data_IF_312460523786
#
_entry.id   IF_312460523786
#
_cell.length_a   1.000
_cell.length_b   1.000
_cell.length_c   1.000
_cell.angle_alpha   90.00
_cell.angle_beta   90.00
_cell.angle_gamma   90.00
#
_symmetry.space_group_name_H-M   'P 1'
#
loop_
_entity.id
_entity.type
_entity.pdbx_description
1 polymer ?
#
# COMPACT_ATOMS: atom_id res chain seq x y z
N UNK A 1 30.13 1.68 -27.80
CA UNK A 1 29.44 0.77 -26.74
C UNK A 1 29.41 1.44 -25.44
N UNK A 2 28.47 1.39 -24.68
CA UNK A 2 28.85 1.81 -23.66
C UNK A 2 28.57 0.76 -22.67
N UNK A 3 29.19 0.75 -21.80
CA UNK A 3 29.30 -0.75 -20.45
C UNK A 3 27.98 -0.39 -19.84
N UNK A 4 27.19 -0.87 -20.26
CA UNK A 4 25.78 -0.94 -18.93
C UNK A 4 26.02 -2.51 -18.10
N UNK A 5 26.35 -2.21 -17.90
CA UNK A 5 26.53 -3.17 -16.36
C UNK A 5 27.41 -2.63 -15.14
N UNK A 6 27.70 -1.56 -14.52
CA UNK A 6 28.18 -1.66 -13.12
C UNK A 6 26.51 -2.27 -12.60
N UNK A 7 26.74 -3.43 -12.09
CA UNK A 7 25.93 -3.52 -10.97
C UNK A 7 25.43 -2.52 -9.94
N UNK A 8 24.74 -1.78 -10.07
CA UNK A 8 24.83 -0.10 -9.06
C UNK A 8 24.13 -0.60 -7.45
N UNK A 9 25.49 -0.80 -6.91
CA UNK A 9 25.32 -1.36 -5.53
C UNK A 9 24.52 -0.26 -4.61
N UNK A 10 23.73 -0.11 -4.62
CA UNK A 10 22.41 1.65 -4.34
C UNK A 10 22.15 1.12 -2.39
N UNK A 11 22.25 2.00 -1.62
CA UNK A 11 21.38 1.62 -0.43
C UNK A 11 19.95 2.03 -0.39
N UNK A 12 19.07 1.38 0.51
CA UNK A 12 17.84 1.89 0.82
C UNK A 12 17.19 2.47 1.77
N UNK A 13 16.03 3.29 1.65
CA UNK A 13 15.44 3.30 2.37
C UNK A 13 14.23 2.58 2.50
N UNK A 14 13.98 2.34 4.24
CA UNK A 14 12.73 1.42 4.47
C UNK A 14 11.55 2.03 4.78
N UNK A 15 10.13 1.81 4.21
CA UNK A 15 9.11 2.42 4.89
C UNK A 15 7.95 1.62 5.29
N UNK A 16 7.85 1.91 6.56
CA UNK A 16 6.50 0.40 7.22
C UNK A 16 5.71 0.90 6.85
N UNK A 17 4.23 -0.31 7.53
CA UNK A 17 2.98 0.43 7.05
C UNK A 17 2.24 0.79 8.27
N UNK A 18 1.62 0.63 8.13
CA UNK A 18 0.67 1.02 9.67
C UNK A 18 0.33 0.05 10.67
N UNK A 19 1.09 0.51 12.09
CA UNK A 19 0.91 0.45 13.25
C UNK A 19 2.40 0.12 13.08
N UNK A 20 3.02 0.22 12.11
CA UNK A 20 4.66 -0.30 12.39
C UNK A 20 5.54 0.68 12.36
N UNK A 21 6.78 0.55 13.00
CA UNK A 21 7.85 1.25 12.83
C UNK A 21 9.48 0.43 12.62
N UNK A 22 10.66 1.67 12.68
CA UNK A 22 11.74 1.08 11.93
C UNK A 22 11.79 -0.62 12.38
N UNK A 23 11.45 -1.09 13.13
CA UNK A 23 11.69 -2.42 13.56
C UNK A 23 11.32 -3.88 12.73
N UNK A 24 10.50 -3.19 11.58
CA UNK A 24 9.83 -3.95 10.72
C UNK A 24 10.86 -4.34 9.69
N UNK A 25 11.84 -3.43 9.83
CA UNK A 25 13.13 -3.54 8.81
C UNK A 25 14.06 -4.53 9.26
N UNK A 26 13.94 -5.21 10.42
CA UNK A 26 15.28 -5.78 11.65
C UNK A 26 15.77 -7.03 10.06
N UNK A 27 14.92 -7.61 9.19
CA UNK A 27 15.00 -8.88 8.76
C UNK A 27 16.10 -8.44 7.54
N UNK A 28 15.20 -6.97 6.90
CA UNK A 28 16.21 -6.22 5.77
C UNK A 28 17.77 -5.70 6.10
N UNK A 29 17.04 -4.70 7.33
CA UNK A 29 18.99 -4.43 7.72
C UNK A 29 19.70 -5.97 7.72
N UNK A 30 19.58 -6.76 8.43
CA UNK A 30 20.05 -8.11 8.34
C UNK A 30 20.60 -8.98 6.90
N UNK A 31 19.81 -8.76 5.79
CA UNK A 31 20.13 -9.39 4.76
C UNK A 31 21.25 -8.02 4.03
N UNK A 32 20.52 -7.08 3.82
CA UNK A 32 21.24 -5.97 3.71
C UNK A 32 23.00 -6.43 3.73
N UNK A 33 22.66 -6.08 5.47
CA UNK A 33 24.29 -6.04 5.92
C UNK A 33 25.28 -7.64 5.23
N UNK A 34 24.46 -8.33 5.18
CA UNK A 34 25.25 -9.95 4.76
C UNK A 34 25.39 -9.50 3.00
N UNK A 35 25.00 -8.71 2.51
CA UNK A 35 25.29 -8.22 1.10
C UNK A 35 26.29 -6.94 1.14
N UNK A 36 26.68 -6.22 2.04
CA UNK A 36 27.85 -5.23 2.10
C UNK A 36 26.78 -4.07 1.52
N UNK A 37 25.38 -3.66 1.93
CA UNK A 37 24.45 -2.59 1.31
C UNK A 37 23.85 -2.34 2.60
N UNK A 38 24.15 -0.76 2.46
CA UNK A 38 23.33 -0.12 3.33
C UNK A 38 22.01 0.12 3.41
N UNK A 39 21.32 0.35 4.56
CA UNK A 39 19.86 0.30 4.83
C UNK A 39 19.24 1.01 5.67
N UNK A 40 18.91 2.25 5.28
CA UNK A 40 17.79 2.89 6.58
C UNK A 40 16.22 2.94 6.72
N UNK A 41 16.16 2.21 7.92
CA UNK A 41 14.59 2.18 8.41
C UNK A 41 13.85 4.01 8.63
N UNK A 42 13.01 3.84 7.69
CA UNK A 42 12.55 5.46 7.98
C UNK A 42 11.75 5.03 9.49
N UNK A 43 11.90 6.55 10.13
CA UNK A 43 10.82 6.11 11.73
C UNK A 43 9.56 7.66 11.27
N UNK A 44 9.76 7.82 10.38
CA UNK A 44 8.48 9.27 10.35
C UNK A 44 7.29 8.25 10.73
N UNK A 45 6.91 8.98 11.42
CA UNK A 45 5.21 8.74 11.81
C UNK A 45 5.08 7.11 12.41
N UNK A 46 6.42 6.50 13.91
CA UNK A 46 6.14 5.29 13.68
C UNK A 46 4.70 4.79 14.76
N UNK A 47 4.42 3.31 14.47
CA UNK A 47 3.39 3.06 15.88
C UNK A 47 2.61 3.64 15.26
N UNK A 48 1.32 4.24 16.71
CA UNK A 48 0.18 4.86 16.44
C UNK A 48 0.30 6.28 15.66
N UNK A 49 1.23 6.75 15.62
CA UNK A 49 1.55 8.14 14.67
C UNK A 49 0.94 7.89 13.41
N UNK A 50 1.29 6.34 12.48
CA UNK A 50 1.28 6.02 11.31
C UNK A 50 -0.38 5.85 10.93
N UNK A 51 -1.41 6.04 12.07
CA UNK A 51 -3.02 5.92 11.79
C UNK A 51 -3.21 7.46 10.99
N UNK A 52 -2.51 8.31 11.02
CA UNK A 52 -3.01 9.90 10.69
C UNK A 52 -2.71 9.71 9.37
N UNK A 53 -3.82 10.87 8.97
CA UNK A 53 -3.74 11.07 7.48
C UNK A 53 -2.33 11.34 6.68
N UNK A 54 -2.39 10.10 5.60
CA UNK A 54 -1.30 10.29 5.03
C UNK A 54 -0.71 11.98 4.56
N UNK A 55 -1.39 13.17 3.80
CA UNK A 55 -0.64 14.33 3.60
C UNK A 55 -0.01 14.81 4.70
N UNK A 56 -0.15 14.31 6.16
CA UNK A 56 0.87 14.61 6.86
C UNK A 56 2.05 14.05 7.22
N UNK A 57 2.10 12.91 6.74
CA UNK A 57 2.86 12.31 6.96
C UNK A 57 3.90 12.02 5.81
N UNK A 58 3.55 12.78 4.48
CA UNK A 58 4.41 13.02 3.58
C UNK A 58 5.98 13.54 3.69
N UNK A 59 5.44 15.26 4.24
CA UNK A 59 6.22 16.39 4.17
C UNK A 59 7.41 15.30 5.77
N UNK A 60 7.01 14.50 6.57
CA UNK A 60 7.92 13.95 7.53
C UNK A 60 8.54 12.90 6.91
N UNK A 61 8.26 12.33 6.23
CA UNK A 61 9.12 11.60 5.63
C UNK A 61 10.29 12.13 4.45
N UNK A 62 9.85 12.88 3.39
CA UNK A 62 10.59 13.61 2.82
C UNK A 62 11.45 14.48 4.07
N UNK A 63 11.74 14.86 4.42
CA UNK A 63 12.45 15.62 5.19
C UNK A 63 13.61 14.72 6.44
N UNK A 64 13.36 13.17 6.30
CA UNK A 64 14.05 12.08 7.21
C UNK A 64 15.22 11.87 5.92
N UNK A 65 14.48 11.59 4.84
CA UNK A 65 15.08 11.67 3.61
C UNK A 65 16.21 12.25 3.54
N UNK A 66 15.92 13.61 3.16
CA UNK A 66 16.91 14.53 3.03
C UNK A 66 17.92 15.24 4.44
N UNK A 67 17.48 14.69 5.41
CA UNK A 67 18.25 14.48 6.24
C UNK A 67 19.23 13.31 5.96
N UNK A 68 18.94 11.80 5.62
CA UNK A 68 19.99 10.78 5.66
C UNK A 68 20.67 11.66 4.35
N UNK A 69 20.28 11.73 3.33
CA UNK A 69 20.85 11.97 1.94
C UNK A 69 22.35 13.00 2.40
N UNK A 70 21.96 14.37 3.01
CA UNK A 70 23.03 15.39 3.44
C UNK A 70 23.72 14.79 4.47
N UNK A 71 23.73 13.99 5.34
CA UNK A 71 24.45 13.20 6.18
C UNK A 71 25.41 12.03 5.79
N UNK A 72 25.08 11.16 4.81
CA UNK A 72 25.24 10.13 4.34
C UNK A 72 25.72 9.75 2.98
N UNK A 73 26.78 10.16 2.56
CA UNK A 73 27.52 10.16 1.25
C UNK A 73 27.18 9.18 0.20
N UNK A 74 26.88 7.64 0.88
CA UNK A 74 26.11 6.72 0.50
C UNK A 74 24.84 6.86 -0.26
N UNK A 75 23.93 7.92 0.12
CA UNK A 75 22.51 7.99 -0.58
C UNK A 75 22.68 9.35 -1.40
N UNK A 76 24.02 10.03 -1.72
CA UNK A 76 24.00 10.83 -2.52
C UNK A 76 23.81 10.69 -4.51
N UNK A 77 23.87 9.47 -5.11
CA UNK A 77 24.42 9.16 -5.97
C UNK A 77 23.08 8.06 -6.31
N UNK A 78 21.81 8.15 -5.83
CA UNK A 78 20.78 7.48 -5.94
C UNK A 78 20.97 5.91 -4.68
N UNK A 79 19.13 5.57 -4.67
CA UNK A 79 18.58 5.05 -3.16
C UNK A 79 17.56 3.96 -3.98
N UNK A 80 17.39 3.04 -3.49
CA UNK A 80 16.11 2.07 -3.63
C UNK A 80 15.03 2.62 -2.40
N UNK A 81 13.98 2.88 -2.80
CA UNK A 81 12.35 2.41 -2.01
C UNK A 81 12.70 1.48 -1.90
N UNK A 82 12.38 0.77 -0.47
CA UNK A 82 11.57 -0.32 -0.05
C UNK A 82 10.43 -0.13 0.94
N UNK A 83 8.79 -0.23 0.11
CA UNK A 83 7.51 0.39 0.87
C UNK A 83 7.03 -1.20 1.48
N UNK A 84 6.79 -1.65 2.39
CA UNK A 84 5.65 -2.48 2.89
C UNK A 84 4.16 -1.93 3.48
N UNK A 85 3.28 -2.87 2.58
CA UNK A 85 1.63 -2.18 3.06
C UNK A 85 1.22 -1.07 2.81
N UNK A 86 0.75 -0.01 3.65
CA UNK A 86 0.67 1.70 3.69
C UNK A 86 2.64 2.17 3.23
N UNK A 87 3.28 1.53 3.89
CA UNK A 87 4.80 2.38 3.40
C UNK A 87 4.92 2.20 1.59
N UNK A 88 4.72 1.51 0.73
CA UNK A 88 4.67 1.28 -0.42
C UNK A 88 3.61 2.78 -0.96
N UNK A 89 2.90 2.66 -0.55
CA UNK A 89 1.96 4.16 -1.42
C UNK A 89 2.70 5.51 -0.36
N UNK A 90 3.24 5.36 0.50
CA UNK A 90 3.88 6.58 1.03
C UNK A 90 5.16 6.73 0.26
N UNK A 91 5.98 5.80 0.08
CA UNK A 91 7.15 5.77 -1.53
C UNK A 91 7.20 6.59 -2.26
N UNK A 92 5.64 5.87 -3.05
CA UNK A 92 5.21 6.45 -4.00
C UNK A 92 4.74 7.78 -4.14
N UNK A 93 4.35 8.40 -2.97
CA UNK A 93 3.70 9.62 -3.05
C UNK A 93 4.67 10.64 -2.76
N UNK A 94 5.80 10.19 -1.64
CA UNK A 94 7.40 11.24 -1.94
C UNK A 94 7.67 10.93 -3.05
N UNK A 95 7.93 10.20 -3.74
CA UNK A 95 8.35 10.29 -5.19
C UNK A 95 7.62 10.98 -5.80
N UNK A 96 6.26 11.34 -6.33
CA UNK A 96 5.63 12.11 -6.25
C UNK A 96 5.62 13.60 -5.76
N UNK A 97 6.19 13.98 -4.74
CA UNK A 97 6.25 15.27 -3.87
C UNK A 97 7.56 15.66 -3.87
N UNK A 98 8.51 14.94 -3.98
CA UNK A 98 9.58 15.45 -4.01
C UNK A 98 10.42 15.44 -5.27
N UNK A 99 10.33 16.61 -5.91
CA UNK A 99 10.75 16.56 -7.83
C UNK A 99 12.45 16.54 -7.44
N UNK A 100 13.37 16.57 -6.61
CA UNK A 100 15.04 16.13 -6.32
C UNK A 100 15.05 15.09 -6.02
N UNK A 101 14.15 14.04 -5.60
CA UNK A 101 14.08 12.75 -5.46
C UNK A 101 15.26 11.87 -6.56
N UNK A 102 15.99 11.18 -6.00
CA UNK A 102 17.35 9.89 -6.51
C UNK A 102 16.74 8.77 -6.52
N UNK A 103 15.66 8.70 -6.47
CA UNK A 103 15.19 6.84 -6.15
C UNK A 103 15.24 6.62 -7.80
N UNK A 104 16.04 5.38 -7.57
CA UNK A 104 16.55 4.68 -8.60
C UNK A 104 15.56 3.37 -8.99
N UNK A 105 14.85 2.42 -7.66
CA UNK A 105 14.10 1.75 -7.94
C UNK A 105 13.32 1.57 -6.52
N UNK A 106 11.97 1.51 -6.97
CA UNK A 106 10.44 1.44 -6.06
C UNK A 106 10.60 0.18 -5.84
N UNK A 107 10.51 -1.00 -5.05
CA UNK A 107 10.34 -2.03 -4.33
C UNK A 107 8.57 -2.09 -3.69
N UNK A 108 7.76 -1.91 -4.08
CA UNK A 108 6.68 -1.70 -3.33
C UNK A 108 6.24 -2.96 -3.04
N UNK A 109 5.95 -3.80 -1.76
CA UNK A 109 5.17 -4.50 -1.10
C UNK A 109 4.11 -4.73 -0.42
N UNK A 110 3.31 -5.55 -1.18
CA UNK A 110 1.70 -5.89 -0.61
C UNK A 110 1.07 -4.77 -0.54
N UNK A 111 1.56 -3.27 -0.93
CA UNK A 111 1.26 -1.88 -0.78
C UNK A 111 -0.29 -1.89 -1.58
N UNK A 112 -1.11 -1.28 -1.06
CA UNK A 112 -2.26 -0.97 -1.80
C UNK A 112 -2.11 0.37 -2.77
N UNK A 113 -1.65 0.44 -3.65
CA UNK A 113 -0.97 1.90 -4.59
C UNK A 113 -2.22 2.09 -5.43
N UNK A 114 -3.39 1.55 -5.47
CA UNK A 114 -4.73 2.24 -6.09
C UNK A 114 -6.09 2.15 -4.77
N UNK A 115 -5.16 2.48 -3.49
CA UNK A 115 -5.87 1.95 -2.11
C UNK A 115 -6.85 0.94 -1.89
N UNK A 116 -7.85 0.76 -1.34
CA UNK A 116 -8.25 -0.46 -0.44
C UNK A 116 -9.49 -0.74 -0.80
N UNK A 117 -9.97 -1.96 -1.56
CA UNK A 117 -11.29 -2.07 -1.03
C UNK A 117 -11.47 -3.69 -1.33
N UNK A 118 -12.02 -4.12 -0.58
CA UNK A 118 -12.05 -5.73 -0.16
C UNK A 118 -13.75 -6.50 -0.98
N UNK A 119 -13.76 -7.24 -2.29
CA UNK A 119 -14.74 -7.58 -2.99
C UNK A 119 -15.31 -8.64 -2.72
N UNK A 120 -15.87 -9.21 -3.55
CA UNK A 120 -16.64 -10.74 -3.28
C UNK A 120 -15.52 -12.18 -3.39
N UNK A 121 -14.49 -11.83 -3.62
CA UNK A 121 -13.93 -12.98 -4.57
C UNK A 121 -13.28 -14.04 -3.14
N UNK A 122 -12.89 -15.20 -3.00
CA UNK A 122 -12.42 -15.91 -2.01
C UNK A 122 -10.73 -15.03 -1.50
N UNK A 123 -9.89 -14.50 -2.27
CA UNK A 123 -8.98 -13.74 -2.17
C UNK A 123 -9.03 -12.73 -0.95
N UNK A 124 -10.11 -11.99 -1.26
CA UNK A 124 -10.69 -10.74 -0.36
C UNK A 124 -11.56 -11.55 1.12
N UNK A 125 -12.43 -12.40 0.97
CA UNK A 125 -12.97 -13.18 2.26
C UNK A 125 -11.86 -13.14 3.49
N UNK A 126 -10.80 -13.91 3.61
CA UNK A 126 -10.34 -14.50 4.48
C UNK A 126 -9.37 -12.82 4.86
N UNK A 127 -8.84 -11.97 3.70
CA UNK A 127 -8.44 -10.85 4.58
C UNK A 127 -9.24 -9.65 5.02
N UNK A 128 -10.49 -9.91 4.72
CA UNK A 128 -11.03 -8.71 5.17
C UNK A 128 -11.41 -9.22 6.65
N UNK A 129 -12.35 -10.51 6.96
CA UNK A 129 -11.73 -10.98 8.06
C UNK A 129 -11.10 -11.10 9.04
N UNK A 130 -9.76 -11.14 8.51
CA UNK A 130 -8.32 -10.46 9.57
C UNK A 130 -8.37 -9.54 9.40
N UNK A 131 -8.58 -8.78 8.46
CA UNK A 131 -8.42 -7.26 8.85
C UNK A 131 -10.25 -6.44 9.75
N UNK A 132 -10.94 -7.36 9.52
CA UNK A 132 -11.57 -6.54 10.70
C UNK A 132 -11.47 -6.94 12.30
N UNK A 133 -11.04 -7.93 12.24
CA UNK A 133 -10.55 -8.37 13.87
C UNK A 133 -9.60 -7.74 14.33
N UNK A 134 -8.38 -7.39 13.20
CA UNK A 134 -7.34 -6.34 13.81
C UNK A 134 -7.51 -5.39 14.04
N UNK A 135 -8.34 -4.80 12.92
CA UNK A 135 -8.70 -3.06 13.23
C UNK A 135 -9.32 -2.54 14.32
N UNK A 136 -9.92 -3.15 15.06
CA UNK A 136 -10.47 -2.98 16.52
C UNK A 136 -9.36 -2.63 17.81
N UNK A 137 -8.42 -3.97 17.40
CA UNK A 137 -7.79 -4.49 18.52
C UNK A 137 -6.16 -4.41 18.29
N UNK A 138 -5.80 -4.33 17.45
CA UNK A 138 -4.29 -4.48 16.90
C UNK A 138 -4.05 -3.96 16.30
N UNK A 139 -4.66 -3.10 15.41
CA UNK A 139 -4.62 -2.18 15.08
C UNK A 139 -5.03 -0.70 15.10
N UNK A 140 -6.26 -0.46 15.99
CA UNK A 140 -6.81 0.33 16.68
C UNK A 140 -7.25 1.74 15.57
N UNK A 141 -7.24 1.46 14.15
CA UNK A 141 -7.94 2.24 13.41
C UNK A 141 -8.41 3.12 13.36
N UNK A 142 -9.90 2.78 14.15
CA UNK A 142 -10.46 3.83 14.28
C UNK A 142 -10.82 4.08 15.93
N UNK A 143 -10.99 4.90 16.63
CA UNK A 143 -12.37 5.08 17.79
C UNK A 143 -13.36 4.35 17.25
N UNK A 144 -14.02 3.20 18.15
CA UNK A 144 -14.77 2.53 17.94
C UNK A 144 -16.06 3.77 17.82
N UNK A 145 -16.53 4.62 17.82
CA UNK A 145 -17.50 5.31 18.08
C UNK A 145 -17.52 5.87 16.65
N UNK A 146 -16.25 5.93 16.17
CA UNK A 146 -16.22 6.32 14.20
C UNK A 146 -16.76 5.64 13.42
N UNK A 147 -15.87 4.25 13.83
CA UNK A 147 -16.71 3.01 12.98
C UNK A 147 -15.91 1.66 14.01
N UNK A 148 -16.89 1.03 13.39
CA UNK A 148 -16.74 -0.74 14.63
C UNK A 148 -17.07 -1.54 13.62
N UNK A 149 -15.61 -2.26 13.38
CA UNK A 149 -15.86 -3.34 12.54
C UNK A 149 -16.35 -4.34 13.45
N UNK A 150 -16.33 -4.52 14.19
CA UNK A 150 -17.26 -5.64 15.18
C UNK A 150 -18.53 -6.07 14.61
N UNK A 151 -18.97 -4.51 14.45
CA UNK A 151 -20.71 -4.57 13.85
C UNK A 151 -21.07 -5.87 13.18
N UNK A 152 -20.21 -5.69 11.71
CA UNK A 152 -20.31 -6.80 10.68
C UNK A 152 -20.01 -7.90 10.89
N UNK A 153 -18.71 -8.86 12.05
CA UNK A 153 -18.49 -9.73 11.75
C UNK A 153 -19.73 -11.20 12.52
N UNK A 154 -20.90 -10.46 12.53
CA UNK A 154 -21.58 -11.48 12.78
C UNK A 154 -21.93 -12.91 11.94
N UNK A 155 -21.98 -13.54 11.86
CA UNK A 155 -21.69 -14.94 11.35
C UNK A 155 -23.83 -15.29 10.97
N UNK A 156 -24.49 -14.43 11.79
CA UNK A 156 -26.02 -14.50 11.33
C UNK A 156 -26.11 -13.58 10.21
N UNK A 157 -25.36 -12.90 9.69
CA UNK A 157 -25.53 -11.88 8.81
C UNK A 157 -24.47 -11.82 8.32
N UNK A 158 -24.87 -13.00 6.79
CA UNK A 158 -23.53 -12.99 6.12
C UNK A 158 -23.53 -11.76 4.79
N UNK A 159 -24.34 -11.27 5.16
CA UNK A 159 -23.83 -10.15 4.13
C UNK A 159 -22.82 -8.59 4.99
N UNK A 160 -23.19 -8.81 6.03
CA UNK A 160 -22.12 -8.01 6.90
C UNK A 160 -20.77 -7.75 6.11
N UNK A 161 -19.85 -8.66 6.08
CA UNK A 161 -18.82 -8.40 5.63
C UNK A 161 -19.00 -8.71 3.97
N UNK A 162 -19.77 -8.92 3.24
CA UNK A 162 -19.78 -9.01 1.71
C UNK A 162 -20.77 -7.91 1.32
N UNK A 163 -20.54 -6.79 1.76
CA UNK A 163 -20.77 -5.44 0.51
C UNK A 163 -21.39 -4.20 2.25
N UNK A 164 -21.73 -4.99 3.22
CA UNK A 164 -22.24 -3.77 3.97
C UNK A 164 -21.45 -2.67 5.05
N UNK A 165 -20.18 -3.70 5.37
CA UNK A 165 -19.44 -3.10 5.67
C UNK A 165 -18.51 -2.12 5.24
N UNK A 166 -18.28 -2.51 3.62
CA UNK A 166 -17.47 -2.04 2.51
C UNK A 166 -18.28 -0.55 2.12
N UNK A 167 -20.04 -0.72 2.41
CA UNK A 167 -21.20 0.45 2.48
C UNK A 167 -20.86 1.30 2.74
N UNK A 168 -20.96 0.89 4.51
CA UNK A 168 -20.81 1.45 5.48
C UNK A 168 -19.52 2.49 5.33
N UNK A 169 -18.53 1.97 5.22
CA UNK A 169 -17.04 2.41 5.33
C UNK A 169 -17.29 3.84 4.01
N UNK A 170 -17.81 3.23 2.94
CA UNK A 170 -17.52 4.54 2.19
C UNK A 170 -18.41 5.33 2.53
N UNK A 171 -19.76 5.22 3.24
CA UNK A 171 -20.77 6.15 3.38
C UNK A 171 -20.24 7.41 4.76
N UNK A 172 -18.98 6.06 5.55
CA UNK A 172 -18.71 7.35 6.32
C UNK A 172 -17.29 8.02 6.34
N UNK A 173 -16.74 7.95 4.96
CA UNK A 173 -15.66 8.42 4.34
C UNK A 173 -16.23 9.91 3.51
N UNK A 174 -16.95 9.52 3.07
CA UNK A 174 -18.06 10.63 2.27
C UNK A 174 -18.79 11.58 2.96
N UNK A 175 -19.74 11.25 4.31
CA UNK A 175 -20.59 11.77 4.61
C UNK A 175 -19.69 12.68 6.21
N UNK A 176 -18.55 12.61 6.79
CA UNK A 176 -17.47 12.81 7.25
C UNK A 176 -16.53 13.26 6.96
N UNK A 177 -16.33 14.09 5.77
CA UNK A 177 -14.73 14.22 5.05
C UNK A 177 -13.59 15.03 6.09
N UNK A 178 -14.25 15.29 7.32
CA UNK A 178 -13.20 16.17 7.77
C UNK A 178 -12.06 14.68 8.14
N UNK A 179 -12.33 13.13 8.09
CA UNK A 179 -11.83 12.68 8.41
C UNK A 179 -10.53 11.76 7.39
N UNK A 180 -10.43 12.60 6.40
CA UNK A 180 -9.52 12.65 4.91
C UNK A 180 -8.37 13.65 5.78
N UNK A 181 -8.83 14.48 6.69
CA UNK A 181 -7.32 14.75 7.25
C UNK A 181 -6.94 14.28 8.88
N UNK A 182 -7.78 13.14 9.46
CA UNK A 182 -7.38 12.55 10.79
C UNK A 182 -6.65 11.15 10.32
N UNK A 183 -7.02 10.36 9.20
CA UNK A 183 -7.15 8.89 9.22
C UNK A 183 -6.49 8.55 7.73
N UNK A 184 -5.61 7.90 8.05
CA UNK A 184 -4.77 7.34 6.65
C UNK A 184 -5.61 6.03 6.39
N UNK A 185 -6.63 5.31 6.76
CA UNK A 185 -7.29 4.54 6.37
C UNK A 185 -8.72 5.10 5.80
N UNK A 186 -8.85 6.28 5.55
CA UNK A 186 -9.66 7.07 5.19
C UNK A 186 -9.07 7.19 3.75
N UNK A 187 -8.12 7.79 3.80
CA UNK A 187 -7.60 8.32 2.73
C UNK A 187 -7.08 7.13 1.89
N UNK A 188 -6.95 5.76 2.13
CA UNK A 188 -6.98 5.04 1.54
C UNK A 188 -8.17 4.05 1.00
N UNK A 189 -9.38 4.80 1.20
CA UNK A 189 -10.79 3.95 0.85
C UNK A 189 -10.91 4.27 -0.70
N UNK A 190 -11.29 2.85 -1.42
CA UNK A 190 -10.96 3.30 -2.84
C UNK A 190 -12.34 2.48 -3.26
N UNK A 191 -14.20 2.96 -2.83
CA UNK A 191 -14.64 2.32 -3.13
C UNK A 191 -15.41 1.94 -4.97
N UNK A 192 -15.98 1.26 -4.80
CA UNK A 192 -16.52 0.96 -6.56
C UNK A 192 -17.78 2.33 -7.17
N UNK A 193 -18.00 3.35 -6.33
CA UNK A 193 -18.74 4.24 -6.97
C UNK A 193 -18.12 5.23 -6.94
N UNK A 194 -17.56 5.60 -8.70
CA UNK A 194 -16.26 5.91 -8.94
C UNK A 194 -16.66 7.56 -8.86
N UNK A 195 -17.82 8.18 -9.71
CA UNK A 195 -18.10 9.58 -9.07
C UNK A 195 -18.16 9.91 -7.75
N UNK A 196 -19.01 9.23 -7.22
CA UNK A 196 -18.80 9.55 -5.60
C UNK A 196 -17.33 9.87 -4.91
N UNK A 197 -16.97 8.41 -5.10
CA UNK A 197 -15.42 8.44 -4.97
C UNK A 197 -14.47 9.30 -4.88
N UNK A 198 -14.47 9.77 -6.58
CA UNK A 198 -13.34 11.16 -6.84
C UNK A 198 -13.79 12.37 -6.49
N UNK A 199 -15.41 12.58 -6.17
CA UNK A 199 -15.47 13.98 -5.35
C UNK A 199 -15.23 13.54 -3.99
N UNK A 200 -15.08 12.52 -3.70
CA UNK A 200 -14.94 12.62 -1.54
C UNK A 200 -14.00 12.65 -1.05
N UNK A 201 -12.88 11.85 -1.94
CA UNK A 201 -11.25 11.01 -1.64
C UNK A 201 -10.51 12.40 -2.36
N UNK A 202 -9.61 12.79 -1.53
CA UNK A 202 -8.70 14.06 -1.44
C UNK A 202 -7.79 13.74 -1.99
N UNK A 203 -7.51 13.00 -1.39
CA UNK A 203 -6.09 11.84 -1.73
C UNK A 203 -5.59 11.02 -2.66
N UNK A 204 -6.36 10.19 -3.09
CA UNK A 204 -6.20 8.87 -3.88
C UNK A 204 -5.95 9.44 -5.74
N UNK A 205 -7.43 10.70 -5.66
CA UNK A 205 -7.31 11.24 -6.96
C UNK A 205 -6.05 12.17 -7.10
N UNK A 206 -5.37 12.80 -5.73
CA UNK A 206 -4.12 13.70 -5.98
C UNK A 206 -2.99 13.04 -6.90
N UNK A 207 -2.47 11.72 -6.08
CA UNK A 207 -1.73 11.06 -6.28
C UNK A 207 -1.45 9.73 -7.39
N UNK A 208 -2.83 9.81 -7.87
CA UNK A 208 -2.86 9.47 -9.01
C UNK A 208 -3.07 10.48 -10.33
N UNK A 209 -2.89 11.57 -10.22
CA UNK A 209 -3.49 11.98 -10.94
C UNK A 209 -4.85 12.88 -11.89
N UNK A 210 -5.82 12.01 -11.22
CA UNK A 210 -7.21 11.88 -12.09
C UNK A 210 -8.02 12.95 -11.31
N UNK A 211 -8.82 14.04 -12.76
CA UNK A 211 -10.02 14.76 -12.09
C UNK A 211 -10.88 14.26 -12.55
N UNK A 212 -11.30 13.21 -12.03
CA UNK A 212 -13.31 12.74 -12.45
C UNK A 212 -12.75 11.63 -13.30
N UNK A 213 -11.76 10.92 -13.22
CA UNK A 213 -11.86 9.20 -13.83
C UNK A 213 -10.86 8.54 -13.26
N UNK A 214 -11.04 7.18 -12.75
CA UNK A 214 -10.13 6.07 -12.90
C UNK A 214 -8.59 6.11 -11.67
N UNK A 215 -8.76 4.34 -11.36
CA UNK A 215 -7.76 4.03 -10.92
C UNK A 215 -6.90 2.40 -11.50
N UNK A 216 -5.89 2.37 -10.86
CA UNK A 216 -5.10 0.80 -10.88
C UNK A 216 -6.07 0.02 -10.33
N UNK A 217 -5.69 -1.57 -10.97
CA UNK A 217 -6.12 -3.04 -10.16
C UNK A 217 -6.93 -2.26 -8.89
N UNK A 218 -8.17 -2.70 -9.71
CA UNK A 218 -9.55 -2.16 -8.77
C UNK A 218 -10.86 -3.49 -9.14
N UNK A 219 -11.86 -3.23 -8.16
CA UNK A 219 -12.97 -3.67 -8.92
C UNK A 219 -13.88 -2.47 -10.01
N UNK A 220 -14.57 -3.36 -10.88
CA UNK A 220 -15.70 -2.92 -11.61
C UNK A 220 -16.26 -1.82 -10.92
N UNK A 221 -16.93 -1.04 -11.74
CA UNK A 221 -17.77 0.60 -11.02
C UNK A 221 -19.14 0.39 -10.89
N UNK A 222 -19.81 1.24 -9.67
CA UNK A 222 -20.83 1.09 -9.77
C UNK A 222 -21.73 2.46 -9.76
N UNK A 223 -23.43 2.63 -9.95
CA UNK A 223 -23.38 4.01 -10.05
C UNK A 223 -23.96 5.36 -8.72
N UNK A 224 -23.75 3.91 -7.60
CA UNK A 224 -23.87 4.64 -6.33
C UNK A 224 -23.50 3.58 -5.48
N UNK A 225 -23.55 4.62 -4.22
CA UNK A 225 -22.66 3.83 -2.74
C UNK A 225 -23.94 2.66 -2.44
N UNK A 226 -25.20 2.41 -2.90
CA UNK A 226 -26.21 1.24 -2.79
C UNK A 226 -25.85 0.49 -2.89
N UNK A 227 -25.30 1.05 -4.18
CA UNK A 227 -25.02 -0.42 -5.36
C UNK A 227 -23.80 -1.49 -4.68
N UNK A 228 -23.08 -0.67 -3.90
CA UNK A 228 -22.02 -1.42 -3.32
C UNK A 228 -22.33 -2.45 -2.41
N UNK A 229 -23.50 -2.62 -2.13
CA UNK A 229 -24.34 -3.87 -1.82
C UNK A 229 -25.04 -4.48 -2.28
N UNK A 230 -26.10 -3.85 -3.32
CA UNK A 230 -26.49 -4.58 -3.81
C UNK A 230 -26.20 -5.37 -4.76
N UNK A 231 -24.70 -5.07 -5.51
CA UNK A 231 -24.26 -5.27 -6.80
C UNK A 231 -22.93 -6.29 -5.80
N UNK A 232 -22.89 -6.40 -4.83
CA UNK A 232 -21.59 -6.74 -4.32
C UNK A 232 -20.91 -7.69 -5.38
N UNK A 233 -21.91 -8.53 -5.44
CA UNK A 233 -21.46 -10.09 -5.96
C UNK A 233 -21.01 -10.50 -7.46
N UNK A 234 -21.39 -9.03 -7.90
CA UNK A 234 -21.12 -8.32 -9.28
C UNK A 234 -19.85 -8.19 -9.89
N UNK A 235 -19.06 -7.33 -8.42
CA UNK A 235 -17.94 -6.48 -8.63
C UNK A 235 -16.59 -7.74 -8.48
N UNK A 236 -15.82 -7.14 -10.13
CA UNK A 236 -14.75 -7.88 -10.93
C UNK A 236 -13.81 -7.08 -10.77
N UNK A 237 -12.09 -7.91 -10.69
CA UNK A 237 -11.14 -6.86 -10.73
C UNK A 237 -10.65 -6.92 -12.00
N UNK A 238 -10.56 -5.76 -12.19
CA UNK A 238 -10.10 -4.94 -13.40
C UNK A 238 -8.59 -4.89 -13.63
N UNK A 239 -7.69 -5.64 -14.21
CA UNK A 239 -6.48 -6.06 -14.16
C UNK A 239 -5.50 -4.60 -14.07
N UNK A 240 -4.09 -4.11 -13.55
CA UNK A 240 -3.95 -2.49 -13.75
C UNK A 240 -3.50 -2.10 -15.07
N UNK A 241 -3.12 -2.97 -16.14
CA UNK A 241 -3.30 -2.63 -17.75
C UNK A 241 -4.54 -2.30 -18.10
N UNK A 242 -5.60 -2.72 -17.84
CA UNK A 242 -7.07 -2.59 -18.39
C UNK A 242 -7.08 -1.35 -17.71
N UNK A 243 -6.98 -1.03 -16.64
CA UNK A 243 -7.35 0.26 -16.28
C UNK A 243 -7.21 1.87 -17.22
N UNK A 244 -8.03 2.57 -16.80
CA UNK A 244 -7.93 4.03 -17.74
C UNK A 244 -6.46 4.42 -17.00
N UNK A 245 -5.99 4.66 -16.03
CA UNK A 245 -4.34 5.41 -15.77
C UNK A 245 -3.54 4.82 -16.13
N UNK A 246 -3.35 3.41 -16.50
CA UNK A 246 -2.30 2.94 -17.47
C UNK A 246 -2.70 3.39 -18.81
N UNK A 247 -3.95 3.62 -19.31
CA UNK A 247 -4.51 3.31 -21.18
C UNK A 247 -3.73 5.07 -21.05
N UNK A 248 -4.16 5.99 -20.29
CA UNK A 248 -4.30 7.13 -20.48
C UNK A 248 -2.92 7.95 -19.80
N UNK A 249 -2.00 7.12 -19.61
CA UNK A 249 -0.88 7.14 -18.60
C UNK A 249 -0.48 8.11 -17.58
N UNK A 250 -1.79 8.57 -16.70
CA UNK A 250 -1.92 10.30 -15.95
C UNK A 250 -0.86 10.07 -14.63
N UNK A 251 -0.17 9.60 -14.57
CA UNK A 251 1.24 9.32 -13.64
C UNK A 251 2.44 8.43 -14.36
N UNK A 252 2.27 8.82 -15.65
CA UNK A 252 3.82 8.15 -16.37
C UNK A 252 3.72 6.43 -16.48
N UNK A 253 2.48 5.44 -15.62
CA UNK A 253 2.90 4.75 -15.70
C UNK A 253 2.75 3.77 -16.97
N UNK A 254 2.28 3.80 -17.97
CA UNK A 254 2.26 3.08 -18.85
C UNK A 254 3.53 3.63 -19.51
N UNK A 255 4.10 4.89 -19.47
CA UNK A 255 5.49 5.15 -20.05
C UNK A 255 6.33 4.57 -19.13
N UNK A 256 6.27 4.27 -18.15
CA UNK A 256 7.11 3.18 -17.41
C UNK A 256 7.14 1.80 -17.57
N UNK A 257 5.94 1.33 -18.30
CA UNK A 257 5.86 -0.13 -18.49
C UNK A 257 6.77 -0.33 -19.88
N UNK A 258 6.29 1.09 -20.84
CA UNK A 258 7.62 0.84 -22.47
C UNK A 258 8.39 1.18 -22.47
N UNK A 259 8.71 1.98 -20.96
CA UNK A 259 10.58 1.91 -21.28
C UNK A 259 11.15 0.50 -20.28
N UNK A 260 10.21 -0.70 -20.00
CA UNK A 260 10.27 -1.48 -19.01
C UNK A 260 10.96 -1.39 -17.35
N UNK A 261 10.35 -0.83 -17.37
CA UNK A 261 10.42 -0.31 -15.54
C UNK A 261 9.39 -0.70 -14.51
N UNK A 262 8.30 -0.86 -15.41
CA UNK A 262 7.41 -1.28 -14.60
C UNK A 262 7.44 -2.73 -14.38
N UNK A 263 7.33 -3.40 -13.23
CA UNK A 263 6.91 -4.93 -12.83
C UNK A 263 6.08 -5.48 -12.06
N UNK A 264 5.11 -6.37 -12.67
CA UNK A 264 4.11 -7.01 -11.68
C UNK A 264 4.66 -8.30 -11.43
N UNK A 265 4.58 -8.58 -10.05
CA UNK A 265 5.05 -9.69 -9.56
C UNK A 265 3.79 -10.12 -8.47
N UNK A 266 3.09 -11.33 -8.93
CA UNK A 266 2.23 -11.69 -8.01
C UNK A 266 2.53 -13.34 -7.71
N UNK A 267 3.30 -13.31 -6.22
CA UNK A 267 3.29 -14.47 -5.75
C UNK A 267 2.09 -14.95 -4.93
N UNK A 268 1.71 -16.03 -5.37
CA UNK A 268 0.83 -17.00 -4.40
C UNK A 268 1.57 -17.08 -2.99
N UNK A 269 0.85 -17.68 -2.37
CA UNK A 269 0.69 -18.47 -0.72
C UNK A 269 1.83 -17.69 0.23
N UNK A 270 1.95 -16.08 0.20
CA UNK A 270 2.88 -15.37 0.73
C UNK A 270 1.86 -14.39 1.69
N UNK A 271 1.68 -14.75 2.92
CA UNK A 271 1.30 -13.82 3.54
C UNK A 271 1.69 -12.59 4.21
N UNK A 272 0.85 -11.46 3.61
CA UNK A 272 1.04 -9.76 3.62
C UNK A 272 2.41 -9.96 5.00
N UNK A 273 2.78 -10.13 5.80
CA UNK A 273 3.44 -9.41 6.87
C UNK A 273 4.57 -10.77 6.63
N UNK A 274 4.59 -11.72 6.00
CA UNK A 274 5.70 -12.51 5.10
C UNK A 274 6.82 -11.52 4.55
N UNK A 275 5.93 -10.67 3.91
CA UNK A 275 7.19 -9.39 2.91
C UNK A 275 8.34 -8.90 3.69
N UNK A 276 8.28 -9.37 5.23
CA UNK A 276 9.04 -8.36 6.32
C UNK A 276 10.05 -9.40 7.50
N UNK A 277 8.61 -10.36 7.74
CA UNK A 277 9.18 -11.05 8.54
C UNK A 277 8.69 -12.72 8.48
N UNK A 278 9.14 -13.24 9.42
CA UNK A 278 8.68 -15.21 9.08
C UNK A 278 7.10 -14.99 10.19
N UNK A 279 6.71 -15.77 8.95
CA UNK A 279 5.08 -15.56 9.46
C UNK A 279 4.59 -17.09 9.35
N UNK A 280 3.21 -17.29 10.17
CA UNK A 280 2.58 -18.52 9.78
C UNK A 280 1.76 -18.80 8.48
N UNK A 281 1.74 -19.61 7.88
CA UNK A 281 0.95 -19.68 6.94
C UNK A 281 -0.90 -19.70 6.77
N UNK A 282 -1.55 -18.68 6.51
CA UNK A 282 -3.02 -18.40 7.00
C UNK A 282 -3.93 -20.15 6.91
N UNK A 283 -3.81 -20.58 5.86
CA UNK A 283 -4.18 -21.81 5.50
C UNK A 283 -3.57 -22.96 6.32
N UNK A 284 -2.57 -23.08 6.54
CA UNK A 284 -1.57 -24.08 7.68
C UNK A 284 -1.06 -23.88 8.89
N UNK A 285 -1.80 -23.06 9.85
CA UNK A 285 -0.97 -22.35 10.58
C UNK A 285 0.37 -23.68 11.71
N UNK A 286 1.15 -24.22 11.05
CA UNK A 286 1.87 -25.28 11.52
C UNK A 286 3.05 -25.08 10.69
N UNK A 287 2.72 -24.61 9.50
CA UNK A 287 3.63 -23.91 8.19
C UNK A 287 4.14 -22.43 8.89
N UNK A 288 5.19 -22.49 8.02
CA UNK A 288 6.15 -21.06 8.44
C UNK A 288 6.30 -20.56 6.90
N UNK A 289 6.07 -19.79 6.75
CA UNK A 289 6.60 -18.58 5.53
C UNK A 289 7.94 -18.07 5.77
N UNK A 290 9.10 -18.18 5.41
CA UNK A 290 10.39 -17.79 6.18
C UNK A 290 10.75 -16.39 4.74
N UNK A 291 10.94 -15.22 5.39
CA UNK A 291 11.28 -14.30 5.10
C UNK A 291 12.41 -14.16 4.44
N UNK A 292 13.54 -15.21 4.29
CA UNK A 292 14.85 -15.28 3.55
C UNK A 292 14.34 -15.68 2.49
N UNK A 293 13.61 -16.94 2.26
CA UNK A 293 12.95 -17.80 1.07
C UNK A 293 12.56 -16.43 0.22
N UNK A 294 11.36 -15.59 0.81
CA UNK A 294 10.88 -14.28 -0.26
C UNK A 294 12.07 -13.84 -0.69
N UNK A 295 12.80 -12.98 0.15
CA UNK A 295 13.95 -12.15 -0.12
C UNK A 295 14.67 -12.40 -1.17
N UNK A 296 15.29 -13.50 -0.92
CA UNK A 296 16.36 -14.44 -2.09
C UNK A 296 15.51 -14.58 -3.24
N UNK A 297 14.43 -14.72 -3.24
CA UNK A 297 13.76 -15.19 -4.51
C UNK A 297 13.11 -13.80 -5.35
N UNK A 298 12.84 -12.99 -4.51
CA UNK A 298 11.83 -12.35 -5.15
C UNK A 298 12.74 -10.65 -5.33
N UNK A 299 13.19 -10.27 -3.85
CA UNK A 299 13.61 -9.20 -4.01
C UNK A 299 15.20 -8.64 -3.72
N UNK A 300 16.05 -10.02 -3.46
CA UNK A 300 17.08 -9.54 -3.78
C UNK A 300 17.63 -9.21 -5.56
N UNK A 301 16.96 -10.43 -6.37
CA UNK A 301 17.12 -10.12 -7.77
C UNK A 301 16.53 -8.91 -8.34
N UNK A 302 15.73 -8.11 -7.43
CA UNK A 302 15.12 -6.63 -7.81
C UNK A 302 15.67 -5.38 -7.46
N UNK A 303 17.03 -5.77 -6.76
CA UNK A 303 18.10 -4.57 -6.39
C UNK A 303 19.08 -4.48 -6.97
N UNK A 304 19.27 -3.12 -7.30
CA UNK A 304 20.29 -2.92 -8.47
C UNK A 304 21.71 -3.28 -8.16
#
# INVERSE_FOLDING_TARGET
MANCTSDLHLPAFFFHGLTGDPSNAVKYEQAFAVNDRALVALSFAPGAESVAALPTQIPKAIAQIREVVASDERFQNGYVFIGHSLGGIMARSVIEEMDDHQVHTLISLAAPQSGLFYGPQPEDTIPMQVLCTMANYELQMFPTDIFDFATYQDDSNPAGLRGQAQRAFAELSVNKPELHEQFAFVNLGRFPANEVFLESNPFLPAINNVNKTSFFGRYSYVDSLEEIETKFEDLTIVGGRDTVEFKNDTFGLKTLDERGGLFFHEVADVPHTCWITDWPLLDDPTKTCAFQDIFDKYILPALP
#
